data_IF_329262592846
#
_entry.id   IF_329262592846
#
_cell.length_a   1.000
_cell.length_b   1.000
_cell.length_c   1.000
_cell.angle_alpha   90.00
_cell.angle_beta   90.00
_cell.angle_gamma   90.00
#
_symmetry.space_group_name_H-M   'P 1'
#
loop_
_entity.id
_entity.type
_entity.pdbx_description
1 polymer ?
#
# COMPACT_ATOMS: atom_id res chain seq x y z
N UNK A 1 -5.86 30.27 -11.27
CA UNK A 1 -5.67 28.75 -12.52
C UNK A 1 -4.93 27.90 -12.24
N UNK A 2 -3.43 28.42 -12.82
CA UNK A 2 -2.18 27.46 -12.51
C UNK A 2 -1.93 26.70 -11.60
N UNK A 3 -1.84 27.86 -10.12
CA UNK A 3 -1.49 27.24 -8.82
C UNK A 3 -2.35 26.47 -8.73
N UNK A 4 -3.45 26.11 -8.75
CA UNK A 4 -4.49 25.10 -8.06
C UNK A 4 -4.21 23.93 -8.97
N UNK A 5 -3.93 23.72 -10.58
CA UNK A 5 -3.98 23.09 -10.52
C UNK A 5 -2.35 21.85 -10.39
N UNK A 6 -1.21 22.90 -10.15
CA UNK A 6 0.20 22.64 -10.01
C UNK A 6 -0.13 21.95 -8.08
N UNK A 7 -1.10 22.38 -7.15
CA UNK A 7 -1.39 21.70 -6.15
C UNK A 7 -2.35 20.48 -5.81
N UNK A 8 -3.19 20.50 -6.79
CA UNK A 8 -3.82 19.45 -6.70
C UNK A 8 -3.00 17.85 -7.60
N UNK A 9 -2.38 18.44 -8.65
CA UNK A 9 -1.48 17.46 -9.33
C UNK A 9 -0.31 16.93 -8.08
N UNK A 10 0.28 17.64 -7.14
CA UNK A 10 1.07 17.36 -6.25
C UNK A 10 0.42 16.11 -5.26
N UNK A 11 -0.49 17.08 -4.49
CA UNK A 11 -1.61 16.26 -3.98
C UNK A 11 -1.85 14.64 -4.49
N UNK A 12 -2.49 14.65 -5.85
CA UNK A 12 -2.40 13.12 -6.49
C UNK A 12 -1.32 12.42 -6.56
N UNK A 13 -0.72 13.18 -7.45
CA UNK A 13 0.90 12.34 -7.36
C UNK A 13 1.11 11.75 -6.17
N UNK A 14 1.53 12.45 -5.00
CA UNK A 14 1.45 12.01 -4.24
C UNK A 14 1.21 10.25 -3.37
N UNK A 15 -0.62 11.05 -3.53
CA UNK A 15 -1.19 9.54 -3.18
C UNK A 15 -0.74 8.79 -4.05
N UNK A 16 -0.72 8.39 -5.10
CA UNK A 16 -0.60 7.68 -6.22
C UNK A 16 0.80 6.90 -5.75
N UNK A 17 1.77 7.62 -5.64
CA UNK A 17 3.21 7.26 -5.02
C UNK A 17 3.03 6.49 -3.67
N UNK A 18 2.35 6.77 -2.46
CA UNK A 18 2.58 6.39 -1.61
C UNK A 18 1.41 5.21 -1.99
N UNK A 19 0.38 4.96 -2.51
CA UNK A 19 -0.40 3.65 -2.56
C UNK A 19 0.75 2.55 -3.36
N UNK A 20 0.88 3.19 -4.73
CA UNK A 20 1.95 2.14 -5.29
C UNK A 20 2.78 1.72 -4.66
N UNK A 21 3.46 2.20 -3.72
CA UNK A 21 4.75 1.84 -2.68
C UNK A 21 4.02 0.86 -1.96
N UNK A 22 3.10 1.02 -1.04
CA UNK A 22 2.23 0.28 -0.26
C UNK A 22 1.65 -1.23 -0.76
N UNK A 23 1.21 -0.76 -1.77
CA UNK A 23 0.91 -2.26 -2.80
C UNK A 23 1.65 -2.89 -3.07
N UNK A 24 3.28 -1.95 -3.45
CA UNK A 24 4.46 -2.92 -3.99
C UNK A 24 5.28 -3.46 -2.57
N UNK A 25 4.73 -2.90 -1.69
CA UNK A 25 6.03 -3.89 -0.58
C UNK A 25 5.17 -4.57 0.35
N UNK A 26 3.75 -4.49 0.15
CA UNK A 26 2.58 -5.39 0.35
C UNK A 26 2.70 -7.05 -0.65
N UNK A 27 2.85 -6.24 -1.64
CA UNK A 27 2.89 -7.73 -2.91
C UNK A 27 4.17 -8.22 -2.94
N UNK A 28 5.15 -7.52 -2.15
CA UNK A 28 6.64 -8.60 -1.92
C UNK A 28 6.55 -9.01 -0.73
N UNK A 29 5.50 -9.58 -0.11
CA UNK A 29 5.37 -9.86 1.52
C UNK A 29 5.53 -9.74 2.42
N UNK A 30 6.40 -8.35 2.35
CA UNK A 30 6.38 -7.94 3.36
C UNK A 30 5.56 -7.18 4.20
N UNK A 31 4.74 -7.98 5.10
CA UNK A 31 4.06 -7.69 5.76
C UNK A 31 4.20 -6.36 6.85
N UNK A 32 3.74 -5.54 7.02
CA UNK A 32 4.07 -4.12 8.05
C UNK A 32 3.07 -4.26 9.22
N UNK A 33 3.81 -4.88 9.91
CA UNK A 33 2.40 -5.60 10.93
C UNK A 33 3.73 -5.81 12.58
N UNK A 34 3.49 -4.94 13.27
CA UNK A 34 4.38 -4.66 14.29
C UNK A 34 4.16 -5.32 15.30
N UNK A 35 2.74 -6.58 15.10
CA UNK A 35 2.67 -7.35 16.21
C UNK A 35 1.86 -8.80 15.01
N UNK A 36 2.17 -9.29 13.69
CA UNK A 36 2.24 -10.14 13.46
C UNK A 36 2.39 -11.63 13.87
N UNK A 37 1.80 -11.80 14.63
CA UNK A 37 1.82 -13.30 15.46
C UNK A 37 0.88 -14.21 14.24
N UNK A 38 1.98 -14.61 13.92
CA UNK A 38 2.23 -15.79 13.02
C UNK A 38 0.86 -16.59 12.49
N UNK A 39 -0.47 -15.66 12.11
CA UNK A 39 -1.24 -16.01 11.42
C UNK A 39 -2.21 -15.25 10.71
N UNK A 40 -1.47 -14.40 9.60
CA UNK A 40 -2.51 -13.72 8.35
C UNK A 40 -3.96 -14.79 7.98
N UNK A 41 -4.92 -13.91 8.39
CA UNK A 41 -5.83 -14.68 8.23
C UNK A 41 -6.35 -14.52 6.36
N UNK A 42 -5.49 -14.60 5.28
CA UNK A 42 -5.43 -14.71 4.16
C UNK A 42 -4.19 -15.78 3.66
N UNK A 43 -3.46 -16.46 4.54
CA UNK A 43 -2.85 -17.46 3.84
C UNK A 43 -4.14 -18.81 3.82
N UNK A 44 -4.71 -19.19 2.88
CA UNK A 44 -5.24 -20.26 2.36
C UNK A 44 -4.98 -21.31 2.70
N UNK A 45 -5.70 -22.40 4.01
CA UNK A 45 -5.08 -23.67 4.08
C UNK A 45 -6.24 -24.05 2.41
N UNK A 46 -5.52 -24.13 2.16
CA UNK A 46 -5.66 -25.33 0.47
C UNK A 46 -4.73 -26.29 1.34
N UNK A 47 -5.42 -27.02 2.13
CA UNK A 47 -5.01 -28.36 2.92
C UNK A 47 -5.87 -29.56 3.02
N UNK A 48 -6.57 -30.28 2.38
CA UNK A 48 -6.48 -31.10 2.94
C UNK A 48 -8.20 -31.73 1.96
#
# INVERSE_FOLDING_TARGET
MMLQIILTSVIVLSAVYILYKNIKYKSQGKCDCSSCSAHCPNYKKDSH
#
